data_IF_841992395334
#
_entry.id   IF_841992395334
#
_cell.length_a   1.000
_cell.length_b   1.000
_cell.length_c   1.000
_cell.angle_alpha   90.00
_cell.angle_beta   90.00
_cell.angle_gamma   90.00
#
_symmetry.space_group_name_H-M   'P 1'
#
loop_
_entity.id
_entity.type
_entity.pdbx_description
1 polymer ?
#
# COMPACT_ATOMS: atom_id res chain seq x y z
N UNK A 1 -65.64 -72.85 -0.62
CA UNK A 1 -65.77 -71.46 -1.17
C UNK A 1 -64.33 -71.16 -1.45
N UNK A 2 -64.36 -70.18 -2.65
CA UNK A 2 -62.95 -69.64 -3.09
C UNK A 2 -62.80 -68.35 -2.40
N UNK A 3 -61.74 -67.91 -1.39
CA UNK A 3 -61.40 -66.65 -0.98
C UNK A 3 -61.29 -65.76 -2.76
N UNK A 4 -61.79 -64.76 -3.13
CA UNK A 4 -61.43 -63.92 -4.13
C UNK A 4 -60.40 -62.71 -3.31
N UNK A 5 -59.67 -63.12 -3.81
CA UNK A 5 -58.24 -61.73 -4.30
C UNK A 5 -58.88 -60.66 -4.69
N UNK A 6 -58.25 -60.05 -3.77
CA UNK A 6 -58.73 -58.39 -3.67
C UNK A 6 -57.54 -57.75 -4.58
N UNK A 7 -57.41 -57.37 -5.79
CA UNK A 7 -56.66 -56.96 -6.29
C UNK A 7 -56.46 -55.71 -6.09
N UNK A 8 -55.19 -55.41 -5.74
CA UNK A 8 -54.63 -53.87 -5.42
C UNK A 8 -54.88 -52.78 -6.18
N UNK A 9 -55.90 -52.68 -6.48
CA UNK A 9 -56.08 -51.25 -7.31
C UNK A 9 -55.18 -49.72 -6.80
N UNK A 10 -54.89 -49.52 -5.61
CA UNK A 10 -54.66 -49.02 -5.09
C UNK A 10 -52.82 -48.83 -5.77
N UNK A 11 -52.05 -49.62 -5.84
CA UNK A 11 -50.58 -49.57 -6.00
C UNK A 11 -50.52 -49.71 -7.60
N UNK A 12 -51.41 -49.97 -8.62
CA UNK A 12 -51.38 -49.15 -9.85
C UNK A 12 -50.92 -48.23 -10.20
N UNK A 13 -52.64 -47.88 -9.60
CA UNK A 13 -52.62 -46.13 -9.59
C UNK A 13 -51.49 -45.29 -9.07
N UNK A 14 -51.03 -45.63 -8.35
CA UNK A 14 -49.43 -44.74 -7.48
C UNK A 14 -48.47 -45.24 -8.53
N UNK A 15 -48.60 -46.78 -9.11
CA UNK A 15 -47.36 -46.65 -10.02
C UNK A 15 -47.71 -45.57 -11.38
N UNK A 16 -48.54 -45.48 -11.77
CA UNK A 16 -49.10 -44.99 -12.95
C UNK A 16 -48.74 -43.28 -12.76
N UNK A 17 -49.29 -42.84 -11.65
CA UNK A 17 -49.05 -41.44 -11.20
C UNK A 17 -47.37 -41.37 -11.46
N UNK A 18 -46.65 -41.97 -10.78
CA UNK A 18 -45.50 -41.97 -10.30
C UNK A 18 -44.95 -42.01 -11.85
N UNK A 19 -45.52 -43.08 -12.99
CA UNK A 19 -44.72 -43.09 -13.94
C UNK A 19 -45.00 -42.07 -15.13
N UNK A 20 -45.79 -41.10 -14.84
CA UNK A 20 -46.22 -40.01 -15.20
C UNK A 20 -45.37 -38.86 -15.01
N UNK A 21 -45.38 -38.93 -13.33
CA UNK A 21 -44.33 -37.65 -12.97
C UNK A 21 -42.96 -37.99 -13.67
N UNK A 22 -42.30 -39.17 -13.82
CA UNK A 22 -41.23 -39.15 -14.46
C UNK A 22 -40.94 -38.97 -15.25
N UNK A 23 -42.01 -39.48 -16.76
CA UNK A 23 -42.37 -39.10 -18.42
C UNK A 23 -42.52 -37.00 -17.91
N UNK A 24 -42.87 -36.23 -17.20
CA UNK A 24 -43.51 -35.06 -17.11
C UNK A 24 -41.68 -34.62 -16.62
N UNK A 25 -41.04 -35.36 -16.04
CA UNK A 25 -39.77 -34.72 -15.46
C UNK A 25 -38.68 -35.28 -16.59
N UNK A 26 -38.50 -36.07 -17.42
CA UNK A 26 -37.64 -36.23 -18.58
C UNK A 26 -37.88 -35.15 -19.77
N UNK A 27 -39.20 -35.24 -19.73
CA UNK A 27 -39.81 -34.18 -20.86
C UNK A 27 -39.27 -32.82 -20.26
N UNK A 28 -39.18 -32.26 -19.51
CA UNK A 28 -38.87 -30.94 -18.42
C UNK A 28 -37.27 -30.75 -18.59
N UNK A 29 -36.72 -31.51 -18.46
CA UNK A 29 -35.10 -31.91 -18.57
C UNK A 29 -34.44 -31.76 -20.02
N UNK A 30 -35.56 -32.28 -20.95
CA UNK A 30 -35.38 -32.56 -22.09
C UNK A 30 -35.56 -31.22 -22.92
N UNK A 31 -36.55 -30.36 -22.46
CA UNK A 31 -37.04 -28.68 -22.71
C UNK A 31 -35.85 -27.75 -22.13
N UNK A 32 -35.73 -27.87 -21.06
CA UNK A 32 -34.50 -27.02 -20.19
C UNK A 32 -33.47 -28.26 -19.84
N UNK A 33 -32.52 -27.95 -20.44
CA UNK A 33 -31.24 -29.13 -20.08
C UNK A 33 -30.02 -28.47 -19.36
N UNK A 34 -30.34 -27.37 -19.08
CA UNK A 34 -29.41 -26.29 -18.24
C UNK A 34 -30.15 -26.00 -17.17
N UNK A 35 -29.94 -26.39 -16.03
CA UNK A 35 -30.73 -26.07 -14.80
C UNK A 35 -29.40 -24.74 -14.16
N UNK A 36 -29.67 -23.94 -13.69
CA UNK A 36 -28.66 -22.45 -13.08
C UNK A 36 -29.63 -22.68 -11.08
N UNK A 37 -28.81 -22.63 -10.57
CA UNK A 37 -28.60 -21.85 -9.06
C UNK A 37 -29.90 -20.73 -8.86
N UNK A 38 -29.58 -20.11 -10.08
CA UNK A 38 -30.24 -18.34 -9.67
C UNK A 38 -30.12 -17.95 -11.38
N UNK A 39 -31.42 -17.48 -11.89
CA UNK A 39 -31.73 -16.57 -13.13
C UNK A 39 -30.86 -15.41 -12.80
N UNK A 40 -30.54 -15.25 -11.66
CA UNK A 40 -30.31 -13.64 -11.25
C UNK A 40 -29.70 -13.39 -10.01
N UNK A 41 -28.37 -13.88 -10.24
CA UNK A 41 -27.17 -13.63 -8.31
C UNK A 41 -26.51 -12.59 -8.38
N UNK A 42 -27.05 -12.80 -7.35
CA UNK A 42 -26.53 -10.97 -6.41
C UNK A 42 -24.98 -11.34 -5.84
N UNK A 43 -23.79 -10.98 -6.43
CA UNK A 43 -22.38 -10.98 -5.89
C UNK A 43 -22.14 -9.78 -5.76
N UNK A 44 -21.19 -9.36 -4.43
CA UNK A 44 -20.60 -8.17 -3.90
C UNK A 44 -19.30 -7.58 -5.11
N UNK A 45 -19.84 -6.50 -4.80
CA UNK A 45 -18.31 -5.73 -5.70
C UNK A 45 -16.65 -6.57 -5.15
N UNK A 46 -16.09 -6.54 -5.59
CA UNK A 46 -14.91 -6.87 -5.71
C UNK A 46 -14.50 -8.54 -5.47
N UNK A 47 -15.66 -9.20 -5.11
CA UNK A 47 -15.95 -10.23 -5.11
C UNK A 47 -15.74 -11.54 -6.22
N UNK A 48 -14.46 -12.33 -6.07
CA UNK A 48 -14.18 -13.46 -7.44
C UNK A 48 -15.88 -14.27 -7.61
N UNK A 49 -16.21 -14.14 -8.82
CA UNK A 49 -17.11 -14.86 -9.23
C UNK A 49 -16.58 -15.74 -10.87
N UNK A 50 -17.05 -17.01 -10.49
CA UNK A 50 -16.72 -17.68 -11.93
C UNK A 50 -18.39 -18.02 -12.64
N UNK A 51 -18.62 -17.38 -13.49
CA UNK A 51 -20.20 -17.88 -14.19
C UNK A 51 -20.37 -19.63 -14.10
N UNK A 52 -19.52 -20.46 -14.08
CA UNK A 52 -19.88 -21.58 -14.00
C UNK A 52 -20.04 -22.30 -12.82
N UNK A 53 -20.11 -21.79 -12.06
CA UNK A 53 -20.34 -21.94 -10.45
C UNK A 53 -21.81 -21.63 -10.13
N UNK A 54 -22.62 -21.22 -10.88
CA UNK A 54 -24.14 -21.22 -10.80
C UNK A 54 -24.75 -22.26 -12.19
N UNK A 55 -24.01 -23.20 -12.59
CA UNK A 55 -24.91 -24.60 -12.98
C UNK A 55 -24.92 -25.49 -11.45
N UNK A 56 -26.04 -25.63 -11.37
CA UNK A 56 -26.63 -26.21 -10.97
C UNK A 56 -26.92 -27.70 -11.45
N UNK A 57 -27.31 -28.62 -12.43
CA UNK A 57 -27.22 -29.25 -13.32
C UNK A 57 -27.53 -29.04 -14.45
N UNK A 58 -26.26 -30.24 -15.19
CA UNK A 58 -27.06 -30.41 -17.02
C UNK A 58 -27.47 -31.55 -17.40
N UNK A 59 -28.12 -31.77 -18.03
CA UNK A 59 -29.13 -32.75 -18.50
C UNK A 59 -28.60 -33.60 -19.43
N UNK A 60 -28.12 -34.93 -19.09
CA UNK A 60 -28.05 -35.65 -20.68
C UNK A 60 -26.59 -35.40 -21.09
N UNK A 61 -26.12 -34.61 -20.50
CA UNK A 61 -24.69 -34.14 -20.69
C UNK A 61 -23.70 -33.65 -19.52
N UNK A 62 -22.53 -33.24 -20.34
CA UNK A 62 -21.23 -32.96 -19.01
C UNK A 62 -21.35 -31.30 -18.43
N UNK A 63 -20.79 -30.61 -17.99
CA UNK A 63 -20.89 -29.44 -17.34
C UNK A 63 -20.36 -28.67 -18.49
N UNK A 64 -19.16 -29.39 -18.50
CA UNK A 64 -17.86 -29.09 -19.79
C UNK A 64 -18.54 -29.20 -20.86
N UNK A 65 -19.36 -29.50 -21.39
CA UNK A 65 -20.06 -29.34 -23.10
C UNK A 65 -21.45 -27.84 -22.83
N UNK A 66 -20.89 -26.79 -21.64
CA UNK A 66 -21.68 -25.92 -21.65
C UNK A 66 -20.74 -24.60 -21.89
N UNK A 67 -21.15 -24.06 -23.12
CA UNK A 67 -20.27 -22.60 -23.69
C UNK A 67 -20.68 -21.75 -22.88
N UNK A 68 -20.14 -20.95 -21.80
CA UNK A 68 -20.41 -20.01 -21.30
C UNK A 68 -20.03 -18.68 -21.70
N UNK A 69 -20.46 -17.54 -22.25
CA UNK A 69 -20.23 -16.57 -23.00
C UNK A 69 -20.89 -15.11 -22.26
N UNK A 70 -20.28 -13.76 -22.50
CA UNK A 70 -19.98 -12.88 -21.24
C UNK A 70 -19.01 -12.64 -20.44
N UNK A 71 -19.36 -11.32 -20.05
CA UNK A 71 -17.95 -10.94 -18.94
C UNK A 71 -18.41 -10.57 -17.69
N UNK A 72 -17.71 -10.63 -16.73
CA UNK A 72 -18.52 -10.38 -15.60
C UNK A 72 -17.34 -9.17 -14.83
N UNK A 73 -17.36 -7.79 -14.81
CA UNK A 73 -16.91 -7.01 -14.51
C UNK A 73 -16.95 -6.66 -12.40
N UNK A 74 -16.67 -7.49 -11.94
CA UNK A 74 -16.94 -7.69 -10.54
C UNK A 74 -16.53 -6.18 -9.73
N UNK A 75 -15.32 -5.40 -10.16
CA UNK A 75 -14.92 -4.63 -9.98
C UNK A 75 -16.15 -3.16 -10.17
N UNK A 76 -16.80 -3.49 -10.48
CA UNK A 76 -17.64 -2.38 -10.99
C UNK A 76 -19.51 -2.57 -11.11
N UNK A 77 -19.80 -1.74 -10.16
CA UNK A 77 -21.30 -1.78 -9.43
C UNK A 77 -21.97 -2.35 -11.06
N UNK A 78 -23.17 -2.88 -11.10
CA UNK A 78 -23.71 -3.43 -12.13
C UNK A 78 -24.66 -4.33 -12.97
N UNK A 79 -25.13 -4.36 -14.17
CA UNK A 79 -25.74 -6.02 -14.64
C UNK A 79 -24.71 -6.19 -15.89
N UNK A 80 -24.46 -7.78 -15.39
CA UNK A 80 -24.06 -8.20 -16.16
C UNK A 80 -25.05 -9.49 -16.88
N UNK A 81 -24.90 -9.79 -18.13
CA UNK A 81 -25.77 -10.92 -18.74
C UNK A 81 -24.61 -11.74 -19.53
N UNK A 82 -24.61 -12.93 -18.81
CA UNK A 82 -23.98 -14.80 -18.87
C UNK A 82 -25.07 -15.18 -20.01
N UNK A 83 -24.75 -15.37 -20.87
CA UNK A 83 -25.40 -16.41 -21.54
C UNK A 83 -24.91 -18.28 -21.88
N UNK A 84 -25.30 -19.08 -21.14
CA UNK A 84 -24.76 -20.31 -21.20
C UNK A 84 -25.82 -21.04 -22.14
N UNK A 85 -24.93 -21.68 -23.31
CA UNK A 85 -25.43 -22.49 -24.38
C UNK A 85 -24.58 -24.03 -24.44
N UNK A 86 -26.21 -24.52 -24.91
CA UNK A 86 -25.51 -26.51 -25.02
C UNK A 86 -26.01 -26.50 -26.30
N UNK A 87 -25.60 -26.39 -26.85
CA UNK A 87 -25.92 -27.13 -28.46
C UNK A 87 -26.85 -26.09 -29.49
N UNK A 88 -28.22 -26.05 -29.91
CA UNK A 88 -28.97 -25.07 -29.84
C UNK A 88 -29.54 -24.06 -28.58
N UNK A 89 -30.00 -25.04 -27.40
CA UNK A 89 -30.47 -24.34 -26.53
C UNK A 89 -29.50 -23.17 -26.25
N UNK A 90 -30.32 -22.16 -25.58
CA UNK A 90 -29.48 -21.27 -25.13
C UNK A 90 -30.37 -20.60 -23.93
N UNK A 91 -29.79 -20.40 -22.07
CA UNK A 91 -29.97 -19.64 -21.17
C UNK A 91 -29.46 -18.68 -20.87
N UNK A 92 -30.09 -17.49 -20.71
CA UNK A 92 -29.57 -15.96 -20.25
C UNK A 92 -29.50 -16.21 -18.84
N UNK A 93 -28.71 -15.23 -18.17
CA UNK A 93 -28.85 -15.22 -16.40
C UNK A 93 -27.96 -13.63 -16.60
N UNK A 94 -28.41 -12.60 -15.66
CA UNK A 94 -28.17 -11.85 -15.27
C UNK A 94 -27.78 -11.63 -14.00
N UNK A 95 -26.65 -11.00 -13.74
CA UNK A 95 -25.43 -10.94 -12.50
C UNK A 95 -25.60 -9.58 -12.10
N UNK A 96 -26.07 -9.15 -11.00
CA UNK A 96 -26.02 -8.15 -10.69
C UNK A 96 -24.95 -7.94 -9.88
N UNK A 97 -23.91 -6.91 -9.96
CA UNK A 97 -22.49 -6.30 -8.39
C UNK A 97 -22.98 -5.56 -8.35
N UNK A 98 -23.15 -5.44 -6.91
CA UNK A 98 -23.73 -4.55 -5.54
C UNK A 98 -22.37 -4.71 -4.91
N UNK A 99 -22.64 -3.18 -4.02
CA UNK A 99 -21.83 -2.99 -2.82
C UNK A 99 -22.89 -3.08 -2.09
N UNK A 100 -23.18 -4.31 -1.04
CA UNK A 100 -23.79 -4.09 -0.11
C UNK A 100 -23.64 -4.22 1.37
N UNK A 101 -22.25 -3.81 1.36
CA UNK A 101 -21.71 -3.73 2.70
C UNK A 101 -21.08 -2.22 3.72
N UNK A 102 -21.15 -2.41 4.95
CA UNK A 102 -21.24 -1.08 5.37
C UNK A 102 -19.73 -0.81 5.78
N UNK A 103 -18.89 0.38 5.07
CA UNK A 103 -17.85 0.77 5.44
C UNK A 103 -17.38 0.46 7.42
N UNK A 104 -16.20 -0.19 7.03
CA UNK A 104 -15.68 -0.31 8.42
C UNK A 104 -15.09 0.34 9.34
N UNK A 105 -15.77 1.35 10.30
CA UNK A 105 -15.36 2.36 11.20
C UNK A 105 -14.61 2.34 12.08
N UNK A 106 -13.46 2.72 12.01
CA UNK A 106 -13.07 2.63 13.77
C UNK A 106 -12.26 3.76 14.15
N UNK A 107 -12.68 4.52 15.47
CA UNK A 107 -12.71 6.17 15.62
C UNK A 107 -11.54 6.17 16.99
N UNK A 108 -11.24 7.34 17.25
CA UNK A 108 -10.47 7.55 18.63
C UNK A 108 -11.55 9.04 19.16
N UNK A 109 -11.26 9.20 20.17
CA UNK A 109 -11.78 10.68 21.00
C UNK A 109 -10.32 11.70 20.28
N UNK A 110 -10.46 12.32 20.45
CA UNK A 110 -9.82 14.08 19.89
C UNK A 110 -10.11 15.08 20.87
N UNK A 111 -9.15 15.72 21.04
CA UNK A 111 -8.89 16.96 22.05
C UNK A 111 -8.48 18.12 21.24
N UNK A 112 -9.21 19.31 21.29
CA UNK A 112 -8.17 20.23 20.46
C UNK A 112 -9.02 21.59 21.91
N UNK A 113 -8.17 22.92 20.94
CA UNK A 113 -9.12 23.77 21.25
C UNK A 113 -10.22 24.48 21.12
N UNK A 114 -10.84 25.57 21.48
CA UNK A 114 -12.70 26.19 21.35
C UNK A 114 -12.51 26.68 20.15
N UNK A 115 -11.42 27.19 19.74
CA UNK A 115 -11.46 27.75 18.42
C UNK A 115 -11.51 27.02 16.69
N UNK A 116 -11.14 25.41 17.10
CA UNK A 116 -11.21 24.60 16.08
C UNK A 116 -12.95 24.48 15.59
N UNK A 117 -12.95 24.74 14.25
CA UNK A 117 -14.06 23.80 13.05
C UNK A 117 -13.43 22.15 13.18
N UNK A 118 -14.33 21.59 14.01
CA UNK A 118 -13.96 20.36 14.40
C UNK A 118 -14.39 19.55 13.30
N UNK A 119 -14.00 18.42 12.72
CA UNK A 119 -13.88 18.29 11.31
C UNK A 119 -14.33 16.14 11.85
N UNK A 120 -15.02 15.44 11.12
CA UNK A 120 -15.30 13.87 11.66
C UNK A 120 -13.78 13.45 11.13
N UNK A 121 -13.18 13.62 10.19
CA UNK A 121 -11.89 12.90 10.26
C UNK A 121 -10.97 12.99 11.07
N UNK A 122 -10.65 14.25 11.97
CA UNK A 122 -10.13 13.80 13.25
C UNK A 122 -10.54 12.69 14.15
N UNK A 123 -11.60 12.32 14.03
CA UNK A 123 -12.04 10.81 15.19
C UNK A 123 -11.51 10.02 14.07
N UNK A 124 -11.49 9.73 12.80
CA UNK A 124 -10.99 8.56 12.43
C UNK A 124 -9.29 7.89 12.97
N UNK A 125 -9.19 6.72 13.66
CA UNK A 125 -8.17 5.88 13.14
C UNK A 125 -8.22 5.14 12.04
N UNK A 126 -9.48 3.97 11.52
CA UNK A 126 -9.30 3.61 9.78
C UNK A 126 -10.74 3.65 9.54
N UNK A 127 -10.87 4.03 8.12
CA UNK A 127 -12.07 3.57 7.52
C UNK A 127 -11.31 2.33 6.23
N UNK A 128 -12.64 1.53 6.22
CA UNK A 128 -11.95 0.20 4.72
C UNK A 128 -13.39 0.36 4.68
N UNK A 129 -13.26 0.09 3.43
CA UNK A 129 -14.64 -0.06 2.63
C UNK A 129 -14.35 -0.61 1.08
N UNK A 130 -14.83 -1.08 0.42
CA UNK A 130 -14.82 -1.09 -1.31
C UNK A 130 -14.38 -0.14 -2.07
N UNK A 131 -15.46 0.89 -1.61
CA UNK A 131 -16.27 2.46 -2.47
C UNK A 131 -15.86 3.02 -1.68
N UNK A 132 -15.93 4.03 -2.31
CA UNK A 132 -15.09 5.58 -1.88
C UNK A 132 -16.37 6.11 -0.68
N UNK A 133 -15.68 6.47 0.12
CA UNK A 133 -16.25 6.85 1.52
C UNK A 133 -16.31 8.22 2.13
N UNK A 134 -17.80 9.18 2.20
CA UNK A 134 -17.96 10.18 2.72
C UNK A 134 -18.14 10.13 4.63
N UNK A 135 -17.70 11.43 5.05
CA UNK A 135 -17.28 11.41 6.33
C UNK A 135 -18.58 12.57 6.74
N UNK A 136 -18.96 12.18 7.89
CA UNK A 136 -19.79 13.15 8.36
C UNK A 136 -20.07 13.13 9.97
N UNK A 137 -20.73 13.95 10.50
CA UNK A 137 -21.06 13.87 12.14
C UNK A 137 -22.58 13.35 12.12
N UNK A 138 -23.59 12.88 12.63
CA UNK A 138 -24.87 12.60 12.71
C UNK A 138 -25.64 13.65 13.08
N UNK A 139 -24.81 14.98 13.70
CA UNK A 139 -25.83 15.86 14.48
C UNK A 139 -24.48 17.24 14.32
N UNK A 140 -25.51 17.95 14.90
CA UNK A 140 -24.27 19.61 15.21
C UNK A 140 -23.45 19.29 16.29
N UNK A 141 -22.02 19.81 15.97
CA UNK A 141 -20.86 19.59 17.58
C UNK A 141 -21.45 20.81 18.28
N UNK A 142 -21.48 20.75 19.24
CA UNK A 142 -21.80 22.30 20.24
C UNK A 142 -20.34 22.34 20.37
N UNK A 143 -20.52 22.98 21.28
CA UNK A 143 -19.12 24.10 21.81
C UNK A 143 -18.86 23.54 23.88
N UNK A 144 -19.50 22.32 24.03
CA UNK A 144 -19.26 22.09 25.14
C UNK A 144 -18.22 21.46 25.04
N UNK A 145 -17.28 21.88 26.76
CA UNK A 145 -15.95 21.43 26.99
C UNK A 145 -15.61 19.99 27.05
N UNK A 146 -17.01 19.12 27.14
CA UNK A 146 -16.97 17.95 26.79
C UNK A 146 -17.85 17.15 26.53
N UNK A 147 -17.97 16.19 25.32
CA UNK A 147 -19.21 15.83 24.64
C UNK A 147 -18.95 14.38 23.65
N UNK A 148 -19.99 13.84 23.91
CA UNK A 148 -20.08 12.37 22.82
C UNK A 148 -20.33 13.04 21.16
N UNK A 149 -19.98 12.94 20.20
CA UNK A 149 -19.89 12.99 19.13
C UNK A 149 -20.34 11.58 18.47
N UNK A 150 -21.24 11.49 17.35
CA UNK A 150 -21.76 10.42 16.42
C UNK A 150 -20.74 10.38 15.11
N UNK A 151 -19.57 10.02 14.54
CA UNK A 151 -19.39 9.90 13.65
C UNK A 151 -19.89 8.72 12.80
N UNK A 152 -20.66 8.54 11.09
CA UNK A 152 -21.30 8.73 10.49
C UNK A 152 -19.97 8.44 9.40
N UNK A 153 -19.73 7.29 8.78
CA UNK A 153 -18.78 6.53 7.60
C UNK A 153 -19.73 6.30 6.45
N UNK A 154 -20.05 7.03 5.50
CA UNK A 154 -21.20 6.30 4.20
C UNK A 154 -20.65 6.25 3.33
N UNK A 155 -21.14 5.36 2.64
CA UNK A 155 -20.36 4.83 0.71
C UNK A 155 -21.28 5.58 0.17
N UNK A 156 -20.52 5.84 -1.15
CA UNK A 156 -21.53 6.02 -2.50
C UNK A 156 -22.84 5.05 -3.10
N UNK A 157 -22.98 4.17 -2.43
CA UNK A 157 -24.10 2.87 -2.82
C UNK A 157 -25.05 3.57 -1.59
N UNK A 158 -24.97 3.92 -0.37
CA UNK A 158 -25.91 4.17 0.63
C UNK A 158 -25.66 3.55 1.64
N UNK A 159 -24.35 2.98 1.78
CA UNK A 159 -24.23 1.78 3.10
C UNK A 159 -23.47 2.70 4.16
N UNK A 160 -23.66 2.48 5.37
CA UNK A 160 -23.17 3.29 6.75
C UNK A 160 -22.90 2.58 7.64
N UNK A 161 -21.88 3.19 8.48
CA UNK A 161 -21.28 2.46 9.82
C UNK A 161 -21.21 4.04 10.61
N UNK A 162 -21.69 3.64 12.25
CA UNK A 162 -21.56 4.60 12.90
C UNK A 162 -21.06 4.34 14.07
N UNK A 163 -20.01 5.33 14.44
CA UNK A 163 -19.64 5.09 15.87
C UNK A 163 -19.62 5.92 16.99
N UNK A 164 -19.33 5.99 17.91
CA UNK A 164 -19.46 7.34 19.30
C UNK A 164 -17.70 7.72 19.04
N UNK A 165 -17.52 8.63 19.59
CA UNK A 165 -16.55 9.29 19.71
C UNK A 165 -16.18 10.52 21.21
N UNK A 166 -15.23 10.60 21.87
CA UNK A 166 -15.13 11.76 22.74
C UNK A 166 -14.72 12.59 21.92
N UNK A 167 -14.89 14.31 22.30
CA UNK A 167 -14.60 15.32 21.82
C UNK A 167 -14.41 15.97 22.93
N UNK A 168 -13.02 16.40 22.86
CA UNK A 168 -12.43 17.33 24.82
C UNK A 168 -12.33 18.53 23.84
N UNK A 169 -13.17 20.22 24.51
CA UNK A 169 -12.52 21.00 23.79
C UNK A 169 -12.17 21.62 24.94
N UNK A 170 -10.80 22.07 24.96
CA UNK A 170 -10.12 23.79 25.67
C UNK A 170 -9.41 24.63 25.51
N UNK A 171 -9.23 25.64 26.33
CA UNK A 171 -8.75 26.60 26.19
C UNK A 171 -7.40 26.76 26.27
N UNK A 172 -6.95 27.04 25.19
CA UNK A 172 -5.60 26.67 24.28
C UNK A 172 -4.31 28.20 24.92
N UNK A 173 -3.74 28.29 25.80
CA UNK A 173 -2.87 29.11 26.40
C UNK A 173 -1.48 28.69 26.24
N UNK A 174 -1.13 27.54 25.99
CA UNK A 174 0.62 27.48 25.74
C UNK A 174 0.82 27.87 24.32
N UNK A 175 2.26 28.30 23.95
CA UNK A 175 2.82 28.78 22.99
C UNK A 175 3.21 27.34 21.88
N UNK A 176 3.02 27.77 20.88
CA UNK A 176 4.10 26.60 19.56
C UNK A 176 5.34 26.63 20.26
N UNK A 177 5.84 25.52 19.50
CA UNK A 177 7.17 25.19 20.08
C UNK A 177 8.15 25.40 19.49
N UNK A 178 9.27 26.05 18.83
CA UNK A 178 9.84 26.10 17.74
C UNK A 178 11.17 25.70 18.07
N UNK A 179 11.53 24.43 17.42
CA UNK A 179 13.39 23.60 17.60
C UNK A 179 13.71 24.44 17.06
N UNK A 180 15.06 25.06 18.14
CA UNK A 180 16.01 25.77 17.28
C UNK A 180 17.61 25.17 16.82
N UNK A 181 17.28 24.83 15.84
CA UNK A 181 18.12 23.86 14.68
C UNK A 181 19.08 24.98 14.14
N UNK A 182 20.54 24.64 13.81
CA UNK A 182 21.10 25.11 12.51
C UNK A 182 20.52 25.02 11.17
N UNK A 183 20.68 25.98 10.39
CA UNK A 183 20.39 25.88 9.22
C UNK A 183 21.92 26.07 7.93
N UNK A 184 21.90 25.18 7.38
CA UNK A 184 22.99 25.39 6.96
C UNK A 184 22.57 25.39 5.02
N UNK A 185 23.10 26.37 4.34
CA UNK A 185 22.83 26.90 3.00
C UNK A 185 23.92 26.95 2.11
N UNK A 186 23.88 26.76 0.86
CA UNK A 186 25.06 27.19 0.19
C UNK A 186 24.61 28.82 -0.22
N UNK A 187 26.15 29.03 -0.62
CA UNK A 187 26.29 30.45 -1.54
C UNK A 187 25.74 30.49 -2.66
N UNK A 188 24.95 31.40 -2.82
CA UNK A 188 24.13 31.65 -3.72
C UNK A 188 22.46 30.93 -4.06
N UNK A 189 22.17 30.06 -2.90
CA UNK A 189 21.37 29.34 -3.24
C UNK A 189 20.13 30.38 -2.58
N UNK A 190 18.84 29.62 -2.93
CA UNK A 190 17.66 30.65 -2.34
C UNK A 190 16.16 29.47 -1.74
N UNK A 191 17.08 29.35 -0.28
CA UNK A 191 16.52 28.34 0.35
C UNK A 191 14.68 28.80 0.54
N UNK A 192 14.46 27.17 0.54
CA UNK A 192 12.99 27.83 1.60
C UNK A 192 13.03 27.32 3.06
N UNK A 193 13.17 28.07 4.14
CA UNK A 193 13.47 28.36 5.26
C UNK A 193 12.64 27.22 5.98
N UNK A 194 11.02 27.47 5.22
CA UNK A 194 9.59 26.87 5.90
C UNK A 194 10.22 25.59 6.28
N UNK A 195 10.71 24.70 5.10
CA UNK A 195 10.84 22.81 5.11
C UNK A 195 12.55 22.65 5.99
N UNK A 196 13.34 23.84 6.76
CA UNK A 196 14.25 23.23 8.05
C UNK A 196 13.50 23.13 9.07
N UNK A 197 12.62 23.92 9.12
CA UNK A 197 11.75 24.18 10.61
C UNK A 197 10.67 23.06 11.07
N UNK A 198 10.74 22.68 12.22
CA UNK A 198 9.81 21.96 13.04
C UNK A 198 9.51 22.77 14.13
N UNK A 199 8.27 22.92 13.96
CA UNK A 199 7.56 23.58 14.83
C UNK A 199 6.21 22.75 15.25
N UNK A 200 5.90 22.54 16.54
CA UNK A 200 4.79 21.44 17.38
C UNK A 200 4.09 22.06 17.37
N UNK A 201 3.14 22.40 17.87
CA UNK A 201 2.10 22.53 19.45
C UNK A 201 1.51 21.46 19.89
N UNK A 202 0.79 21.70 21.24
CA UNK A 202 0.16 20.43 21.48
C UNK A 202 -1.69 20.11 21.21
N UNK A 203 -1.94 21.46 20.80
CA UNK A 203 -3.44 21.47 19.86
C UNK A 203 -3.73 22.00 18.72
N UNK A 204 -2.72 22.69 18.07
CA UNK A 204 -3.15 23.66 16.85
C UNK A 204 -1.66 22.42 16.18
N UNK A 205 -1.90 21.80 15.16
CA UNK A 205 -1.05 20.51 14.38
C UNK A 205 -0.40 21.43 13.28
N UNK A 206 -1.07 22.69 13.10
CA UNK A 206 -0.68 23.56 12.08
C UNK A 206 -0.45 24.85 12.26
N UNK A 207 0.55 25.65 13.72
CA UNK A 207 0.84 26.99 13.62
C UNK A 207 0.79 27.57 12.70
N UNK A 208 0.46 28.71 12.17
CA UNK A 208 0.78 29.70 11.35
C UNK A 208 1.94 30.25 11.52
N UNK A 209 2.74 30.18 10.71
CA UNK A 209 4.37 30.28 10.49
C UNK A 209 4.51 31.67 9.78
N UNK A 210 5.31 32.58 10.58
CA UNK A 210 6.18 34.35 9.86
C UNK A 210 7.53 33.78 9.92
N UNK A 211 7.89 34.29 8.74
CA UNK A 211 9.59 33.90 8.47
C UNK A 211 9.81 35.20 7.88
N UNK A 212 10.92 35.90 8.32
CA UNK A 212 12.08 36.97 8.19
C UNK A 212 13.70 36.65 7.85
N UNK A 213 13.64 36.82 6.44
CA UNK A 213 15.24 36.85 6.09
C UNK A 213 15.76 37.78 5.87
N UNK A 214 15.22 38.65 5.86
CA UNK A 214 15.85 40.16 5.35
C UNK A 214 17.39 40.35 6.27
N UNK A 215 17.64 39.71 7.24
CA UNK A 215 19.11 40.04 7.56
C UNK A 215 19.80 38.72 7.14
N UNK A 216 20.01 37.77 6.44
CA UNK A 216 20.07 36.43 5.83
C UNK A 216 20.58 36.76 4.08
N UNK A 217 21.98 37.08 4.31
CA UNK A 217 22.59 37.47 3.53
C UNK A 217 23.15 36.25 2.45
N UNK A 218 22.10 35.35 1.38
CA UNK A 218 22.97 34.17 0.72
C UNK A 218 24.10 33.88 -0.04
N UNK A 219 24.31 35.36 -0.79
CA UNK A 219 25.37 35.43 -1.49
C UNK A 219 26.93 35.92 -0.83
N UNK A 220 26.79 35.59 0.48
CA UNK A 220 28.27 35.74 1.55
C UNK A 220 28.53 34.86 1.96
N UNK A 221 29.39 34.08 2.49
CA UNK A 221 29.86 32.81 3.43
C UNK A 221 29.47 33.85 4.96
N UNK A 222 29.08 33.21 5.91
CA UNK A 222 28.93 33.81 7.00
C UNK A 222 27.43 33.14 7.85
N UNK A 223 27.82 33.82 8.94
CA UNK A 223 26.56 33.42 10.48
C UNK A 223 25.58 34.68 10.56
N UNK A 224 24.18 33.96 9.63
CA UNK A 224 23.09 34.71 10.08
C UNK A 224 22.11 34.43 11.13
N UNK A 225 21.31 35.28 11.12
CA UNK A 225 19.60 35.25 12.10
C UNK A 225 18.23 35.37 11.56
N UNK A 226 18.06 33.66 11.02
CA UNK A 226 16.40 33.81 10.42
C UNK A 226 15.57 34.14 11.79
N UNK A 227 14.69 35.30 11.39
CA UNK A 227 13.58 35.34 12.76
C UNK A 227 12.37 34.85 12.31
N UNK A 228 11.78 34.18 13.33
CA UNK A 228 10.45 33.05 12.98
C UNK A 228 9.91 33.26 14.08
N UNK A 229 8.36 33.49 13.70
CA UNK A 229 7.30 33.82 14.72
C UNK A 229 6.16 32.24 14.14
N UNK A 230 5.77 31.71 14.85
CA UNK A 230 4.96 31.12 15.22
C UNK A 230 3.55 31.41 15.96
N UNK A 231 2.51 30.88 15.29
CA UNK A 231 1.17 31.65 16.29
C UNK A 231 0.12 30.44 16.25
N UNK A 232 -0.60 29.55 17.06
CA UNK A 232 -1.65 28.60 17.04
C UNK A 232 -2.70 29.38 16.62
N UNK A 233 -3.87 28.82 16.40
CA UNK A 233 -5.32 28.85 16.51
C UNK A 233 -5.82 30.08 17.59
N UNK A 234 -5.43 29.43 18.58
CA UNK A 234 -5.68 30.30 19.74
C UNK A 234 -5.01 31.82 19.76
N UNK A 235 -4.11 31.82 19.29
CA UNK A 235 -3.43 33.23 19.10
C UNK A 235 -2.56 33.55 20.01
N UNK A 236 -1.88 31.87 20.43
CA UNK A 236 -0.70 32.07 21.45
C UNK A 236 0.46 32.29 20.50
N UNK A 237 1.65 32.58 20.82
CA UNK A 237 3.08 33.25 19.79
C UNK A 237 4.19 32.72 20.71
N UNK A 238 4.88 32.26 20.09
CA UNK A 238 6.14 31.90 19.80
C UNK A 238 7.36 32.70 18.62
N UNK A 239 8.25 33.24 19.24
CA UNK A 239 9.52 33.62 18.35
C UNK A 239 10.75 32.79 18.72
N UNK A 240 11.59 33.09 17.94
CA UNK A 240 12.72 32.37 17.33
C UNK A 240 13.70 33.27 16.36
N UNK A 241 15.17 33.06 17.11
CA UNK A 241 16.22 33.39 16.20
C UNK A 241 16.90 32.30 15.67
N UNK A 242 16.64 31.42 14.60
CA UNK A 242 17.61 30.29 14.22
C UNK A 242 18.77 30.52 13.36
N UNK A 243 19.73 30.18 13.59
CA UNK A 243 21.30 30.18 13.03
C UNK A 243 21.19 29.62 11.61
N UNK A 244 21.67 30.45 10.76
CA UNK A 244 21.92 30.37 9.81
C UNK A 244 23.37 30.33 8.96
N UNK A 245 24.05 29.13 8.32
CA UNK A 245 25.44 29.22 8.30
C UNK A 245 24.97 29.03 6.63
N UNK A 246 25.71 30.34 6.15
CA UNK A 246 26.02 30.42 4.37
C UNK A 246 27.23 29.92 4.44
N UNK A 247 27.77 28.78 3.55
CA UNK A 247 29.02 28.26 2.99
C UNK A 247 29.06 27.87 1.74
N UNK A 248 30.34 27.73 1.41
CA UNK A 248 30.68 27.41 -0.05
C UNK A 248 30.03 26.26 0.09
N UNK A 249 29.34 25.44 -0.93
CA UNK A 249 29.64 24.03 -1.48
C UNK A 249 30.40 23.44 -1.75
N UNK A 250 30.78 22.36 -0.78
CA UNK A 250 32.17 21.58 -0.61
C UNK A 250 32.47 20.62 -2.11
N UNK A 251 33.41 20.96 -2.55
CA UNK A 251 33.79 20.18 -3.63
C UNK A 251 33.92 18.37 -3.68
N UNK A 252 33.07 17.43 -3.61
CA UNK A 252 33.25 16.06 -3.41
C UNK A 252 33.74 15.47 -4.71
N UNK A 253 34.46 14.74 -4.69
CA UNK A 253 34.46 13.39 -5.56
C UNK A 253 34.40 12.13 -4.86
N UNK A 254 33.34 11.52 -5.85
CA UNK A 254 33.01 10.16 -5.29
C UNK A 254 33.80 9.49 -6.49
N UNK A 255 34.82 8.56 -6.05
CA UNK A 255 35.50 7.41 -6.22
C UNK A 255 35.22 6.13 -6.86
N UNK A 256 34.96 5.64 -7.30
CA UNK A 256 34.29 4.25 -7.30
C UNK A 256 35.80 3.18 -8.21
N UNK A 257 35.72 2.07 -8.02
CA UNK A 257 36.81 1.24 -8.95
C UNK A 257 35.76 -0.03 -8.62
N UNK A 258 35.02 -0.53 -10.03
CA UNK A 258 34.46 -0.90 -10.69
C UNK A 258 35.72 -2.50 -10.83
N UNK A 259 34.98 -3.55 -11.09
CA UNK A 259 35.34 -5.54 -11.41
C UNK A 259 36.57 -6.08 -10.72
N UNK A 260 36.88 -5.27 -9.47
CA UNK A 260 37.42 -5.88 -8.59
C UNK A 260 37.17 -7.06 -7.77
N UNK A 261 37.97 -7.38 -7.05
CA UNK A 261 39.19 -7.05 -6.37
C UNK A 261 40.02 -7.49 -7.86
N UNK A 262 41.68 -7.07 -7.73
CA UNK A 262 42.41 -6.99 -8.25
C UNK A 262 43.99 -7.23 -8.05
N UNK A 263 45.23 -7.33 -8.47
CA UNK A 263 46.44 -7.10 -8.69
C UNK A 263 46.32 -5.88 -7.94
N UNK A 264 45.91 -4.68 -8.69
CA UNK A 264 45.83 -3.55 -8.40
C UNK A 264 45.06 -3.18 -6.86
N UNK A 265 44.28 -4.00 -7.04
CA UNK A 265 43.55 -3.35 -5.95
C UNK A 265 44.18 -3.10 -4.20
N UNK A 266 45.29 -3.55 -3.90
CA UNK A 266 46.29 -3.26 -2.66
C UNK A 266 47.29 -1.87 -2.83
N UNK A 267 47.47 -1.61 -4.44
CA UNK A 267 47.98 -0.47 -4.96
C UNK A 267 46.95 0.92 -4.74
N UNK A 268 45.85 0.45 -5.46
CA UNK A 268 44.94 1.58 -4.85
C UNK A 268 45.17 1.98 -3.78
N UNK A 269 44.26 0.72 -2.40
CA UNK A 269 44.45 1.03 -0.95
C UNK A 269 45.53 2.04 -0.42
N UNK A 270 46.81 1.65 -0.64
CA UNK A 270 47.67 2.55 -0.45
C UNK A 270 48.01 3.76 -0.81
N UNK A 271 47.21 4.19 -2.03
CA UNK A 271 47.53 5.87 -2.40
C UNK A 271 46.20 6.05 -1.79
N UNK A 272 45.28 5.33 -1.31
CA UNK A 272 44.04 6.02 -0.86
C UNK A 272 44.16 6.51 0.62
N UNK A 273 45.02 5.53 1.20
CA UNK A 273 45.38 5.45 2.85
C UNK A 273 46.68 7.13 2.82
N UNK A 274 46.89 6.88 1.69
CA UNK A 274 47.98 8.07 2.04
C UNK A 274 47.26 9.40 1.73
N UNK A 275 46.89 9.58 0.82
CA UNK A 275 45.76 10.75 0.73
C UNK A 275 44.71 10.72 1.75
N UNK A 276 44.67 10.08 2.50
CA UNK A 276 43.08 10.19 3.53
C UNK A 276 42.14 9.75 2.89
N UNK A 277 41.84 9.27 1.50
CA UNK A 277 40.94 9.27 1.03
C UNK A 277 39.99 8.00 1.00
N UNK A 278 38.91 8.28 0.54
CA UNK A 278 38.17 7.20 0.65
C UNK A 278 37.40 6.48 -0.98
N UNK A 279 36.89 5.50 -1.40
CA UNK A 279 36.27 4.95 -2.36
C UNK A 279 35.20 4.20 -2.00
N UNK A 280 34.46 4.05 -3.05
CA UNK A 280 33.39 2.62 -3.92
C UNK A 280 34.00 2.12 -4.53
N UNK A 281 34.25 0.15 -3.81
CA UNK A 281 34.98 -1.24 -4.85
C UNK A 281 33.60 -1.57 -5.03
N UNK A 282 33.22 -1.85 -6.02
CA UNK A 282 32.23 -2.59 -6.71
C UNK A 282 33.11 -4.00 -7.08
N UNK A 283 32.25 -4.95 -6.47
CA UNK A 283 33.37 -6.26 -6.61
C UNK A 283 32.64 -7.23 -7.43
N UNK A 284 33.14 -8.20 -7.94
CA UNK A 284 32.69 -9.41 -8.45
C UNK A 284 33.10 -10.59 -8.17
N UNK A 285 32.76 -12.09 -8.53
CA UNK A 285 33.39 -12.79 -8.17
C UNK A 285 34.81 -13.52 -8.78
N UNK A 286 34.97 -12.78 -9.64
CA UNK A 286 35.91 -13.46 -11.26
C UNK A 286 37.41 -13.71 -10.72
N UNK A 287 38.16 -12.86 -9.50
CA UNK A 287 39.29 -12.64 -8.80
C UNK A 287 39.37 -13.21 -7.48
N UNK A 288 38.71 -14.70 -6.57
CA UNK A 288 38.82 -14.95 -5.55
C UNK A 288 40.24 -15.01 -5.10
N UNK A 289 41.23 -15.04 -5.66
CA UNK A 289 42.13 -15.04 -4.98
C UNK A 289 42.64 -13.90 -4.79
N UNK A 290 42.17 -12.83 -4.54
CA UNK A 290 42.56 -11.51 -4.28
C UNK A 290 41.26 -10.70 -3.00
N UNK A 291 40.16 -11.71 -2.86
CA UNK A 291 39.29 -11.35 -1.96
C UNK A 291 39.98 -10.88 -0.43
N UNK A 292 41.02 -11.30 -0.08
CA UNK A 292 41.49 -10.32 1.06
C UNK A 292 41.47 -9.21 0.84
N UNK A 293 41.95 -8.45 -0.22
CA UNK A 293 41.72 -7.07 -0.48
C UNK A 293 40.81 -6.73 -0.19
N UNK A 294 39.53 -7.16 -0.42
CA UNK A 294 38.20 -6.23 -0.02
C UNK A 294 37.90 -6.34 1.40
N UNK A 295 38.58 -7.52 1.85
CA UNK A 295 38.62 -7.36 2.97
C UNK A 295 39.38 -6.05 3.95
N UNK A 296 40.53 -6.04 3.27
CA UNK A 296 41.66 -4.70 3.73
C UNK A 296 40.96 -3.39 3.50
N UNK A 297 40.30 -3.11 1.69
CA UNK A 297 39.67 -2.35 2.28
C UNK A 297 37.92 -1.51 2.65
N UNK A 298 37.79 -2.61 2.97
CA UNK A 298 36.32 -2.37 4.33
C UNK A 298 36.99 -2.44 5.59
N UNK A 299 37.98 -2.73 6.11
CA UNK A 299 39.22 -2.63 7.03
C UNK A 299 39.74 -1.02 7.39
N UNK A 300 39.68 -0.06 5.86
CA UNK A 300 40.14 1.11 5.45
C UNK A 300 39.61 2.16 5.71
N UNK A 301 38.03 1.84 6.02
CA UNK A 301 37.19 2.24 5.62
C UNK A 301 36.23 2.96 4.42
N UNK A 302 36.37 2.01 3.35
CA UNK A 302 36.02 1.98 2.17
C UNK A 302 34.95 1.28 1.72
N UNK A 303 34.06 1.69 1.36
CA UNK A 303 32.72 1.19 0.94
C UNK A 303 32.92 -0.13 0.13
N UNK A 304 31.90 -1.07 0.49
CA UNK A 304 31.88 -2.49 -0.54
C UNK A 304 30.80 -2.58 -1.17
N UNK A 305 30.48 -2.19 -2.40
CA UNK A 305 29.38 -3.12 -3.34
C UNK A 305 29.54 -3.52 -4.08
N UNK A 306 27.95 -4.49 -4.78
CA UNK A 306 28.17 -5.87 -5.22
C UNK A 306 28.05 -5.06 -6.90
N UNK A 307 28.96 -5.87 -7.88
CA UNK A 307 28.98 -5.80 -9.30
C UNK A 307 28.77 -7.14 -10.29
N UNK A 308 27.88 -8.01 -9.78
CA UNK A 308 27.70 -9.05 -10.32
C UNK A 308 28.56 -10.39 -9.76
N UNK A 309 28.00 -11.23 -9.98
CA UNK A 309 28.92 -12.06 -9.71
C UNK A 309 29.89 -12.87 -11.30
N UNK A 310 29.54 -13.50 -11.71
CA UNK A 310 30.16 -13.54 -13.00
C UNK A 310 30.44 -12.42 -13.71
N UNK A 311 29.91 -11.27 -13.95
CA UNK A 311 30.02 -10.12 -14.80
C UNK A 311 30.17 -10.58 -16.02
N UNK A 312 29.76 -11.65 -16.61
CA UNK A 312 29.00 -12.35 -17.74
C UNK A 312 27.40 -11.31 -18.23
N UNK A 313 27.84 -10.92 -19.74
CA UNK A 313 26.40 -10.24 -19.36
C UNK A 313 25.44 -11.19 -20.18
N UNK A 314 26.13 -12.20 -21.07
CA UNK A 314 25.00 -13.22 -21.68
C UNK A 314 24.59 -14.38 -20.30
N UNK A 315 25.04 -14.38 -19.31
CA UNK A 315 24.57 -15.46 -18.02
C UNK A 315 23.47 -14.10 -17.10
N UNK A 316 24.07 -13.21 -17.07
CA UNK A 316 23.41 -12.28 -16.02
C UNK A 316 22.29 -11.78 -17.02
N UNK A 317 22.24 -11.80 -17.46
CA UNK A 317 20.79 -11.06 -18.27
C UNK A 317 20.06 -12.03 -18.61
N UNK A 318 20.31 -13.06 -19.15
CA UNK A 318 19.34 -13.96 -19.81
C UNK A 318 17.92 -14.14 -19.09
N UNK A 319 18.11 -13.93 -17.65
CA UNK A 319 16.47 -13.68 -17.44
C UNK A 319 16.37 -12.95 -15.98
N UNK A 320 15.57 -12.68 -15.61
CA UNK A 320 15.20 -12.20 -14.32
C UNK A 320 16.27 -12.87 -12.75
N UNK A 321 15.28 -14.64 -12.95
CA UNK A 321 15.85 -15.36 -12.02
C UNK A 321 17.78 -15.50 -11.78
N UNK A 322 18.27 -15.64 -13.45
CA UNK A 322 19.87 -15.53 -13.51
C UNK A 322 20.01 -14.31 -12.81
N UNK A 323 19.62 -13.10 -12.68
CA UNK A 323 20.02 -11.94 -12.73
C UNK A 323 20.29 -11.93 -10.85
N UNK A 324 18.88 -12.30 -10.22
CA UNK A 324 19.01 -12.49 -9.21
C UNK A 324 20.09 -13.65 -8.13
N UNK A 325 20.04 -15.40 -8.85
CA UNK A 325 20.96 -15.75 -8.41
C UNK A 325 22.52 -14.78 -8.18
N UNK A 326 22.85 -14.60 -9.53
CA UNK A 326 24.10 -14.19 -9.47
C UNK A 326 24.39 -12.88 -8.74
N UNK A 327 23.45 -12.33 -8.38
CA UNK A 327 23.59 -11.07 -7.28
C UNK A 327 23.49 -11.76 -5.89
N UNK A 328 23.16 -12.69 -5.94
CA UNK A 328 23.11 -13.59 -4.86
C UNK A 328 24.13 -14.10 -4.12
N UNK A 329 25.34 -14.67 -5.18
CA UNK A 329 26.03 -15.51 -4.83
C UNK A 329 27.68 -14.65 -4.84
N UNK A 330 27.15 -13.36 -4.95
CA UNK A 330 28.15 -12.24 -4.62
C UNK A 330 27.66 -11.29 -3.88
N UNK A 331 26.53 -10.99 -3.16
CA UNK A 331 26.17 -10.77 -1.75
C UNK A 331 26.76 -11.81 -0.55
N UNK A 332 26.23 -13.19 -0.84
CA UNK A 332 26.75 -14.23 -0.19
C UNK A 332 28.78 -14.25 0.06
N UNK A 333 29.56 -14.17 -1.26
CA UNK A 333 30.77 -14.13 -1.15
C UNK A 333 31.67 -13.06 -0.27
N UNK A 334 30.47 -11.61 -0.73
CA UNK A 334 30.84 -10.65 0.21
C UNK A 334 30.79 -10.57 1.63
N UNK A 335 29.49 -10.96 2.59
CA UNK A 335 29.26 -11.69 3.69
C UNK A 335 30.40 -13.12 4.30
N UNK A 336 30.81 -13.66 3.55
CA UNK A 336 31.64 -14.70 4.12
C UNK A 336 33.32 -14.35 4.27
N UNK A 337 33.53 -13.20 3.19
CA UNK A 337 34.33 -12.25 3.62
C UNK A 337 34.60 -11.65 4.84
N UNK A 338 33.94 -12.59 6.12
CA UNK A 338 33.69 -11.54 7.35
C UNK A 338 34.09 -10.32 7.86
N UNK A 339 33.41 -9.75 6.60
CA UNK A 339 33.00 -7.97 7.20
C UNK A 339 31.88 -7.70 8.59
N UNK A 340 32.33 -8.77 9.76
CA UNK A 340 31.69 -8.33 10.87
C UNK A 340 31.76 -7.03 11.59
N UNK A 341 30.85 -6.71 11.89
CA UNK A 341 30.35 -5.66 12.86
C UNK A 341 30.09 -4.21 12.26
N UNK A 342 28.93 -4.21 11.61
CA UNK A 342 27.79 -3.69 11.86
C UNK A 342 26.49 -3.63 10.85
N UNK A 343 25.40 -2.99 11.32
CA UNK A 343 24.31 -3.20 10.32
C UNK A 343 23.91 -2.41 8.93
N UNK A 344 24.99 -1.94 8.63
CA UNK A 344 24.90 -0.63 7.44
C UNK A 344 26.45 -1.19 6.36
N UNK A 345 25.84 -2.25 6.09
CA UNK A 345 26.42 -2.32 4.44
C UNK A 345 25.54 -1.90 3.59
N UNK A 346 26.07 -0.76 3.29
CA UNK A 346 24.98 -0.04 1.95
C UNK A 346 25.33 -0.97 0.75
N UNK A 347 24.19 -1.76 0.86
CA UNK A 347 24.00 -2.48 -0.75
C UNK A 347 24.04 -1.63 -2.26
N UNK A 348 24.84 -1.17 -2.54
CA UNK A 348 24.34 -0.47 -4.00
C UNK A 348 24.95 -0.62 -4.63
N UNK A 349 23.31 -1.32 -5.57
CA UNK A 349 23.80 -2.18 -6.95
C UNK A 349 23.58 -0.96 -7.91
N UNK A 350 24.71 -1.26 -8.58
CA UNK A 350 24.84 -0.65 -10.51
C UNK A 350 24.56 -1.49 -11.24
#
# INVERSE_FOLDING_TARGET
MPRKRRKNRFGNHLLTFLFICIIFLLFYAFKNPILLYSSNPVIEINQDYDPSSNIQQVFYHADSDVKISGNVNTAKVGEYTITYQLNNYKKTCIISVKDTQAPVLKVKSYKTDLVEDVKPEAFVKSVKDDSKVALSFKGKVSKDTEQTVTIVAKDVYGNYSMKDAKLTLVEDHKKPVIEKSTIHVYTGSKPNYKSYLKITDDLDQKPKIKINSSNVNTKKDGTYKLSVTATDRSGNKAKAKIKVIVEQPKKVVYMTFDDGPSENTDKILKILKKYDAKATFFVTGNNQKYNSSIKKAYKLGNTIALHTYTHDYATVYSSTDAYFEDLQKISDMVKNIELTHSNECGLFLI
#
